data_IF_829689304896
#
_entry.id   IF_829689304896
#
_cell.length_a   1.000
_cell.length_b   1.000
_cell.length_c   1.000
_cell.angle_alpha   90.00
_cell.angle_beta   90.00
_cell.angle_gamma   90.00
#
_symmetry.space_group_name_H-M   'P 1'
#
loop_
_entity.id
_entity.type
_entity.pdbx_description
1 polymer ?
#
# COMPACT_ATOMS: atom_id res chain seq x y z
N UNK A 1 -11.79 21.99 -0.10
CA UNK A 1 -11.59 20.44 -0.02
C UNK A 1 -10.95 19.97 0.34
N UNK A 2 -11.88 18.50 1.54
CA UNK A 2 -11.21 17.91 2.76
C UNK A 2 -10.07 16.98 1.50
N UNK A 3 -8.90 16.78 1.65
CA UNK A 3 -8.23 15.70 1.55
C UNK A 3 -8.50 14.51 2.21
N UNK A 4 -8.74 13.26 1.88
CA UNK A 4 -9.49 12.12 2.43
C UNK A 4 -7.61 10.93 2.44
N UNK A 5 -7.36 10.44 3.25
CA UNK A 5 -6.69 9.04 3.84
C UNK A 5 -7.11 7.99 3.58
N UNK A 6 -6.60 7.26 2.52
CA UNK A 6 -7.15 5.82 2.16
C UNK A 6 -6.42 4.64 2.97
N UNK A 7 -6.82 4.01 3.54
CA UNK A 7 -5.50 2.55 3.79
C UNK A 7 -6.17 1.76 2.54
N UNK A 8 -4.80 0.69 2.18
CA UNK A 8 -5.71 0.10 1.34
C UNK A 8 -5.00 -1.26 2.15
N UNK A 9 -6.28 -1.90 2.43
CA UNK A 9 -6.14 -3.81 3.07
C UNK A 9 -6.31 -4.68 2.37
N UNK A 10 -5.31 -5.42 2.41
CA UNK A 10 -5.21 -6.89 1.47
C UNK A 10 -5.97 -8.03 2.43
N UNK A 11 -7.05 -8.71 2.12
CA UNK A 11 -7.70 -9.62 1.42
C UNK A 11 -7.46 -11.12 1.22
N UNK A 12 -7.78 -10.58 0.07
CA UNK A 12 -7.66 -11.79 -1.63
C UNK A 12 -5.84 -10.92 -1.91
N UNK A 13 -5.06 -11.79 -1.58
CA UNK A 13 -3.45 -11.85 -2.06
C UNK A 13 -3.53 -12.01 -3.39
N UNK A 14 -4.52 -12.38 -4.32
CA UNK A 14 -4.36 -12.66 -5.37
C UNK A 14 -5.51 -12.02 -6.45
N UNK A 15 -6.05 -11.02 -5.68
CA UNK A 15 -6.98 -10.19 -6.81
C UNK A 15 -6.55 -9.82 -7.76
N UNK A 16 -7.68 -10.11 -8.63
CA UNK A 16 -7.38 -9.59 -10.48
C UNK A 16 -6.81 -8.02 -10.96
N UNK A 17 -5.86 -8.08 -10.95
CA UNK A 17 -5.50 -5.95 -11.59
C UNK A 17 -6.57 -5.45 -12.12
N UNK A 18 -7.23 -6.06 -12.47
CA UNK A 18 -8.62 -4.99 -13.18
C UNK A 18 -9.50 -4.34 -11.94
N UNK A 19 -9.32 -5.53 -10.58
CA UNK A 19 -10.49 -5.45 -9.67
C UNK A 19 -9.80 -4.28 -8.57
N UNK A 20 -8.14 -4.50 -8.39
CA UNK A 20 -7.60 -3.78 -7.74
C UNK A 20 -7.69 -2.29 -8.46
N UNK A 21 -7.31 -2.01 -9.71
CA UNK A 21 -7.47 -0.43 -10.18
C UNK A 21 -9.35 -0.32 -10.47
N UNK A 22 -10.26 -1.00 -10.75
CA UNK A 22 -11.54 -0.65 -10.54
C UNK A 22 -11.38 0.07 -8.85
N UNK A 23 -11.45 -0.30 -7.88
CA UNK A 23 -11.67 -0.04 -6.62
C UNK A 23 -10.89 1.14 -6.11
N UNK A 24 -9.36 1.36 -6.58
CA UNK A 24 -8.65 2.36 -6.53
C UNK A 24 -8.83 3.48 -6.72
N UNK A 25 -9.91 3.74 -8.09
CA UNK A 25 -10.50 4.77 -8.57
C UNK A 25 -11.87 5.23 -8.20
N UNK A 26 -12.41 4.06 -7.91
CA UNK A 26 -13.75 4.28 -6.66
C UNK A 26 -13.03 5.15 -5.78
N UNK A 27 -11.94 5.03 -5.46
CA UNK A 27 -11.62 5.66 -3.54
C UNK A 27 -11.08 7.16 -4.63
N UNK A 28 -10.58 7.18 -5.52
CA UNK A 28 -9.77 8.54 -5.99
C UNK A 28 -11.07 9.54 -6.08
N UNK A 29 -11.71 9.21 -7.25
CA UNK A 29 -13.20 9.50 -7.48
C UNK A 29 -13.95 10.00 -5.86
N UNK A 30 -14.08 9.10 -5.07
CA UNK A 30 -14.02 9.52 -3.90
C UNK A 30 -13.70 11.01 -2.98
N UNK A 31 -12.61 11.38 -3.44
CA UNK A 31 -11.80 12.85 -3.07
C UNK A 31 -10.58 11.93 -2.04
N UNK A 32 -10.12 10.72 -1.81
CA UNK A 32 -9.21 9.93 -1.51
C UNK A 32 -7.66 10.43 -2.20
N UNK A 33 -6.60 11.18 -1.94
CA UNK A 33 -5.79 11.84 -2.51
C UNK A 33 -4.11 11.19 -1.89
N UNK A 34 -4.21 10.59 -0.74
CA UNK A 34 -2.96 9.83 0.28
C UNK A 34 -3.74 8.69 0.83
N UNK A 35 -2.57 7.47 0.00
CA UNK A 35 -2.98 6.34 0.14
C UNK A 35 -1.61 5.51 1.16
N UNK A 36 -2.16 4.71 1.95
CA UNK A 36 -1.17 4.16 2.96
C UNK A 36 -1.44 2.58 2.45
N UNK A 37 -0.22 2.11 2.09
CA UNK A 37 -0.02 0.56 1.73
C UNK A 37 0.93 -0.13 2.69
N UNK A 38 0.65 -1.37 2.91
CA UNK A 38 1.55 -2.47 3.27
C UNK A 38 2.30 -3.45 2.38
N UNK A 39 2.24 -2.85 0.86
CA UNK A 39 3.17 -3.88 -0.09
C UNK A 39 3.05 -5.15 0.47
N UNK A 40 1.77 -5.82 0.58
CA UNK A 40 2.24 -7.32 0.77
C UNK A 40 1.84 -7.94 -0.25
N UNK A 41 2.15 -8.91 -0.68
CA UNK A 41 2.88 -9.75 -1.59
C UNK A 41 1.66 -9.98 -2.55
N UNK A 42 1.77 -10.11 -4.14
CA UNK A 42 0.53 -10.46 -4.49
C UNK A 42 0.28 -8.61 -4.82
N UNK A 43 -1.66 -9.06 -4.35
CA UNK A 43 -2.28 -7.87 -4.78
C UNK A 43 -2.00 -6.55 -3.65
N UNK A 44 -1.43 -6.53 -2.61
CA UNK A 44 -0.92 -5.31 -2.13
C UNK A 44 0.20 -4.70 -3.17
N UNK A 45 1.27 -5.51 -3.67
CA UNK A 45 2.08 -4.80 -4.83
C UNK A 45 1.36 -3.89 -5.63
N UNK A 46 0.82 -5.09 -6.21
CA UNK A 46 -0.34 -4.46 -7.72
C UNK A 46 -0.78 -3.51 -6.66
N UNK A 47 -1.32 -3.33 -5.95
CA UNK A 47 -1.84 -1.69 -5.67
C UNK A 47 -1.14 -0.48 -5.35
N UNK A 48 -0.29 -0.49 -5.08
CA UNK A 48 0.80 0.53 -4.42
C UNK A 48 1.68 0.35 -6.24
N UNK A 49 1.55 -0.25 -6.76
CA UNK A 49 1.97 0.49 -8.03
C UNK A 49 0.90 1.02 -9.21
N UNK A 50 -0.44 0.59 -9.13
CA UNK A 50 -1.49 1.10 -9.31
C UNK A 50 -1.69 2.57 -8.76
N UNK A 51 -1.53 2.90 -7.67
CA UNK A 51 -1.33 4.66 -7.18
C UNK A 51 -0.54 4.93 -8.06
N UNK A 52 1.07 4.59 -8.19
CA UNK A 52 1.73 5.30 -8.73
C UNK A 52 1.92 5.45 -9.96
N UNK A 53 0.97 4.54 -10.76
CA UNK A 53 0.72 4.81 -12.33
C UNK A 53 -0.29 6.05 -12.33
N UNK A 54 -1.48 6.02 -11.32
CA UNK A 54 -2.33 6.93 -11.15
C UNK A 54 -1.93 8.34 -10.64
N UNK A 55 -0.63 8.32 -10.13
CA UNK A 55 -0.04 9.27 -9.47
C UNK A 55 0.51 10.57 -10.55
N UNK A 56 1.40 9.74 -11.93
CA UNK A 56 1.77 10.66 -12.86
C UNK A 56 0.66 10.96 -14.03
N UNK A 57 -1.08 10.66 -14.06
CA UNK A 57 -1.80 11.62 -14.41
C UNK A 57 -2.72 12.17 -13.68
N UNK A 58 -2.56 11.57 -11.87
CA UNK A 58 -3.05 12.93 -10.82
C UNK A 58 -2.03 13.09 -10.07
N UNK A 59 -1.05 14.47 -10.13
CA UNK A 59 0.08 14.81 -9.49
C UNK A 59 -0.18 14.77 -8.07
N UNK A 60 -1.38 15.06 -7.58
CA UNK A 60 -1.77 15.58 -6.54
C UNK A 60 -1.85 14.00 -5.21
N UNK A 61 -1.98 13.15 -5.87
CA UNK A 61 -1.87 11.70 -5.11
C UNK A 61 -0.24 11.37 -4.50
N UNK A 62 -0.40 10.74 -3.26
CA UNK A 62 0.78 10.42 -2.30
C UNK A 62 0.26 8.95 -2.54
N UNK A 63 1.18 8.08 -2.14
CA UNK A 63 1.52 6.95 -1.15
C UNK A 63 2.51 6.83 -0.25
N UNK A 64 2.19 6.10 0.83
CA UNK A 64 3.29 6.22 2.28
C UNK A 64 3.26 4.30 1.80
N UNK A 65 4.34 3.88 2.31
CA UNK A 65 4.41 2.48 2.58
C UNK A 65 4.74 2.52 3.92
N UNK A 66 3.91 1.53 4.53
CA UNK A 66 4.44 1.11 5.71
C UNK A 66 4.49 -0.08 5.86
N UNK A 67 5.99 -0.39 6.25
CA UNK A 67 6.87 -1.67 6.44
C UNK A 67 6.75 -2.28 7.83
N UNK A 68 6.41 -3.60 7.56
CA UNK A 68 6.65 -4.37 9.50
C UNK A 68 7.61 -4.25 10.03
N UNK A 69 8.65 -4.83 9.37
CA UNK A 69 9.89 -4.93 9.83
C UNK A 69 10.82 -5.11 8.38
N UNK A 70 12.41 -4.96 9.30
CA UNK A 70 13.14 -4.66 7.79
C UNK A 70 13.33 -5.69 6.65
N UNK A 71 13.49 -7.29 7.12
CA UNK A 71 13.46 -8.04 6.46
C UNK A 71 11.97 -9.14 5.93
N UNK A 72 10.98 -8.11 5.87
CA UNK A 72 9.57 -8.32 5.29
C UNK A 72 9.68 -8.93 4.06
N UNK A 73 10.87 -9.18 3.00
CA UNK A 73 10.31 -9.68 1.98
C UNK A 73 11.65 -10.32 1.77
N UNK A 74 12.17 -10.96 2.64
CA UNK A 74 13.38 -12.18 2.86
C UNK A 74 13.28 -13.84 2.08
N UNK A 75 12.23 -14.20 2.17
CA UNK A 75 11.72 -14.84 1.95
C UNK A 75 10.48 -15.07 0.38
N UNK A 76 11.07 -13.64 -0.03
CA UNK A 76 10.15 -13.50 -1.38
C UNK A 76 10.37 -13.80 -2.68
N UNK A 77 10.08 -14.50 -3.81
CA UNK A 77 10.48 -14.53 -4.91
C UNK A 77 11.63 -13.04 -5.29
N UNK A 78 12.39 -13.46 -6.15
CA UNK A 78 13.50 -12.31 -6.78
C UNK A 78 12.44 -11.26 -7.67
N UNK A 79 11.62 -11.67 -8.12
CA UNK A 79 11.25 -10.72 -9.16
C UNK A 79 10.03 -9.84 -8.34
N UNK A 80 9.34 -10.53 -6.88
CA UNK A 80 8.21 -9.76 -5.98
C UNK A 80 9.35 -8.94 -5.20
N UNK A 81 10.27 -9.26 -5.34
CA UNK A 81 11.18 -8.32 -4.18
C UNK A 81 11.99 -6.95 -4.92
N UNK A 82 12.03 -7.11 -6.22
CA UNK A 82 12.02 -6.38 -7.22
C UNK A 82 11.08 -4.90 -7.28
N UNK A 83 9.51 -6.09 -7.85
CA UNK A 83 8.81 -4.68 -7.47
C UNK A 83 8.57 -3.86 -6.34
N UNK A 84 9.10 -4.79 -5.17
CA UNK A 84 8.67 -4.08 -3.54
C UNK A 84 9.72 -3.46 -3.53
N UNK A 85 10.91 -3.67 -3.98
CA UNK A 85 12.45 -2.25 -3.90
C UNK A 85 12.06 -1.45 -4.97
N UNK A 86 11.60 -1.38 -6.13
CA UNK A 86 11.02 -0.27 -6.91
C UNK A 86 10.16 0.69 -6.69
N UNK A 87 9.07 0.43 -5.26
CA UNK A 87 8.12 0.90 -5.28
C UNK A 87 8.34 1.56 -3.87
N UNK A 88 9.41 1.02 -3.52
CA UNK A 88 10.09 1.42 -1.90
C UNK A 88 10.51 3.01 -2.64
N UNK A 89 11.37 3.07 -3.54
CA UNK A 89 12.22 3.99 -4.70
C UNK A 89 11.33 5.07 -4.91
N UNK A 90 9.91 4.80 -5.20
CA UNK A 90 9.30 5.52 -6.25
C UNK A 90 8.21 6.10 -4.92
N UNK A 91 8.12 5.70 -3.58
CA UNK A 91 7.08 6.31 -2.61
C UNK A 91 7.03 7.58 -2.49
N UNK A 92 5.87 7.90 -1.67
CA UNK A 92 6.59 9.82 -1.12
C UNK A 92 6.39 9.68 0.20
N UNK A 93 6.60 8.54 1.06
CA UNK A 93 6.84 8.15 2.48
C UNK A 93 7.29 6.42 2.59
N UNK A 94 7.87 6.56 3.55
CA UNK A 94 8.27 5.14 3.84
C UNK A 94 8.09 5.26 5.41
N UNK A 95 7.16 4.16 6.40
CA UNK A 95 7.79 4.25 7.43
C UNK A 95 7.84 2.27 7.89
N UNK A 96 9.03 2.70 8.40
CA UNK A 96 8.68 0.78 9.14
C UNK A 96 8.48 1.12 10.52
N UNK A 97 7.76 0.06 11.01
CA UNK A 97 7.00 0.17 12.15
C UNK A 97 8.38 -0.74 13.15
N UNK A 98 8.94 -1.68 12.80
CA UNK A 98 9.61 -2.51 13.72
C UNK A 98 10.99 -2.57 13.01
N UNK A 99 12.54 -2.65 13.76
CA UNK A 99 14.02 -3.11 12.61
C UNK A 99 13.87 -4.42 12.69
N UNK A 100 13.21 -5.78 13.25
CA UNK A 100 12.93 -6.94 13.51
C UNK A 100 11.40 -7.20 13.93
N UNK A 101 11.43 -8.61 13.07
CA UNK A 101 10.21 -9.55 13.41
C UNK A 101 10.06 -9.30 14.53
N UNK A 102 8.41 -9.39 15.19
CA UNK A 102 7.66 -9.79 16.17
C UNK A 102 6.25 -10.70 15.62
N UNK A 103 5.99 -11.28 16.67
CA UNK A 103 4.82 -12.56 16.40
C UNK A 103 3.34 -11.43 15.42
N UNK A 104 3.51 -10.16 16.09
CA UNK A 104 2.36 -9.37 16.47
C UNK A 104 2.66 -7.99 15.14
N UNK A 105 4.05 -7.94 14.63
CA UNK A 105 4.35 -6.73 13.60
C UNK A 105 3.27 -6.84 12.36
N UNK A 106 2.43 -7.90 11.83
CA UNK A 106 1.42 -7.75 11.27
C UNK A 106 0.48 -7.27 11.73
N UNK A 107 -0.10 -7.15 12.73
CA UNK A 107 -1.46 -6.55 13.55
C UNK A 107 -0.92 -5.01 13.47
N UNK A 108 0.13 -4.98 13.95
CA UNK A 108 1.00 -3.59 14.00
C UNK A 108 0.98 -2.80 13.05
N UNK A 109 1.02 -3.35 11.83
CA UNK A 109 0.71 -2.54 10.63
C UNK A 109 -0.44 -2.36 10.16
N UNK A 110 -1.21 -3.42 10.52
CA UNK A 110 -2.64 -2.97 10.45
C UNK A 110 -3.45 -1.82 11.18
N UNK A 111 -2.74 -2.03 12.34
CA UNK A 111 -4.05 -0.84 12.94
C UNK A 111 -2.71 0.54 12.82
N UNK A 112 -1.66 0.46 11.73
CA UNK A 112 -0.96 1.95 11.69
C UNK A 112 -2.22 2.24 10.89
N UNK A 113 -2.20 1.15 9.78
CA UNK A 113 -2.55 1.39 8.76
C UNK A 113 -4.30 2.17 9.16
N UNK A 114 -4.97 1.38 9.43
CA UNK A 114 -6.38 2.14 9.95
C UNK A 114 -6.70 3.18 11.08
N UNK A 115 -5.56 3.33 11.56
CA UNK A 115 -5.35 4.29 13.01
C UNK A 115 -5.37 6.10 11.94
N UNK A 116 -4.53 5.60 10.58
CA UNK A 116 -3.96 6.95 9.88
C UNK A 116 -4.54 7.36 8.42
N UNK A 117 -5.87 6.55 9.04
CA UNK A 117 -6.83 6.89 7.39
C UNK A 117 -8.10 7.33 7.88
N UNK A 118 -8.95 7.92 6.50
CA UNK A 118 -10.18 8.36 6.77
C UNK A 118 -11.04 7.23 6.38
N UNK A 119 -10.63 6.58 5.08
CA UNK A 119 -11.52 5.42 4.82
C UNK A 119 -10.59 4.02 4.87
N UNK A 120 -11.53 3.20 4.25
CA UNK A 120 -10.69 1.43 3.72
C UNK A 120 -11.13 1.23 2.76
N UNK A 121 -10.09 0.71 1.41
CA UNK A 121 -10.84 -0.09 0.59
C UNK A 121 -9.76 -1.38 0.93
N UNK A 122 -10.60 -2.56 0.96
CA UNK A 122 -10.20 -3.63 1.11
C UNK A 122 -10.39 -4.73 -0.48
N UNK A 123 -9.44 -4.87 -0.66
CA UNK A 123 -8.71 -5.76 -2.11
C UNK A 123 -8.84 -7.44 -2.01
#
# INVERSE_FOLDING_TARGET
MIEKTCAIVVASPGAAPAEVSAKLEAAIRAGCCRFLSGLEYGAGLSAAEEVLRQREIRPGLTLECVIPYEEYTSAWDEASRDRYFDILSRCDRETMLMRRFAPDCIQRQREYLLRNSDITIEI
#
